data_IF_547972720895
#
_entry.id   IF_547972720895
#
_cell.length_a   1.000
_cell.length_b   1.000
_cell.length_c   1.000
_cell.angle_alpha   90.00
_cell.angle_beta   90.00
_cell.angle_gamma   90.00
#
_symmetry.space_group_name_H-M   'P 1'
#
loop_
_entity.id
_entity.type
_entity.pdbx_description
1 polymer ?
#
# COMPACT_ATOMS: atom_id res chain seq x y z
N UNK A 1 -34.07 -46.97 -23.60
CA UNK A 1 -34.62 -45.32 -23.37
C UNK A 1 -34.53 -44.89 -21.98
N UNK A 2 -34.69 -45.57 -20.58
CA UNK A 2 -34.97 -44.85 -19.22
C UNK A 2 -33.26 -44.44 -18.88
N UNK A 3 -32.26 -45.07 -19.02
CA UNK A 3 -31.01 -45.21 -18.36
C UNK A 3 -30.50 -43.70 -18.95
N UNK A 4 -30.28 -43.15 -20.15
CA UNK A 4 -29.94 -42.01 -20.74
C UNK A 4 -30.94 -40.53 -20.04
N UNK A 5 -31.83 -40.73 -20.01
CA UNK A 5 -32.64 -39.93 -19.26
C UNK A 5 -32.00 -39.55 -17.79
N UNK A 6 -31.96 -40.70 -16.51
CA UNK A 6 -31.19 -40.51 -15.74
C UNK A 6 -29.70 -40.12 -15.45
N UNK A 7 -28.77 -40.88 -16.15
CA UNK A 7 -27.74 -40.43 -16.88
C UNK A 7 -27.50 -38.18 -16.95
N UNK A 8 -28.10 -38.25 -17.46
CA UNK A 8 -28.69 -36.25 -17.89
C UNK A 8 -28.83 -35.96 -16.53
N UNK A 9 -29.99 -36.45 -16.08
CA UNK A 9 -30.71 -36.22 -14.83
C UNK A 9 -29.39 -35.75 -13.71
N UNK A 10 -28.16 -36.84 -13.86
CA UNK A 10 -27.57 -37.06 -12.55
C UNK A 10 -26.66 -36.19 -12.83
N UNK A 11 -26.12 -36.04 -14.30
CA UNK A 11 -25.48 -34.80 -14.77
C UNK A 11 -25.68 -33.46 -14.70
N UNK A 12 -26.72 -33.51 -14.75
CA UNK A 12 -27.23 -31.89 -14.62
C UNK A 12 -27.22 -31.60 -13.11
N UNK A 13 -27.66 -32.64 -11.89
CA UNK A 13 -27.36 -32.48 -10.88
C UNK A 13 -25.75 -32.31 -10.20
N UNK A 14 -25.14 -32.62 -10.64
CA UNK A 14 -23.45 -32.70 -10.45
C UNK A 14 -23.00 -31.72 -10.75
N UNK A 15 -23.15 -30.93 -12.20
CA UNK A 15 -23.01 -29.78 -12.81
C UNK A 15 -23.38 -28.86 -11.66
N UNK A 16 -25.31 -28.65 -11.69
CA UNK A 16 -25.26 -27.67 -10.42
C UNK A 16 -24.72 -27.73 -9.02
N UNK A 17 -24.71 -28.64 -8.81
CA UNK A 17 -23.96 -29.14 -7.32
C UNK A 17 -22.98 -28.06 -7.05
N UNK A 18 -21.91 -28.51 -8.29
CA UNK A 18 -20.45 -27.90 -8.55
C UNK A 18 -20.97 -26.52 -8.91
N UNK A 19 -21.22 -25.63 -9.92
CA UNK A 19 -22.00 -24.35 -9.99
C UNK A 19 -22.19 -23.64 -7.99
N UNK A 20 -22.84 -24.28 -7.51
CA UNK A 20 -23.57 -23.82 -6.25
C UNK A 20 -22.44 -23.88 -5.18
N UNK A 21 -21.22 -24.75 -5.17
CA UNK A 21 -20.53 -24.88 -4.31
C UNK A 21 -19.16 -24.20 -4.90
N UNK A 22 -19.04 -23.32 -6.12
CA UNK A 22 -18.25 -22.66 -7.04
C UNK A 22 -18.67 -21.55 -6.46
N UNK A 23 -20.37 -21.24 -6.43
CA UNK A 23 -20.31 -20.01 -6.02
C UNK A 23 -20.70 -19.55 -4.67
N UNK A 24 -20.87 -20.43 -3.67
CA UNK A 24 -20.75 -20.53 -2.17
C UNK A 24 -19.37 -19.79 -1.89
N UNK A 25 -18.23 -20.90 -2.24
CA UNK A 25 -16.86 -20.33 -2.43
C UNK A 25 -16.37 -19.25 -2.74
N UNK A 26 -16.76 -18.47 -3.97
CA UNK A 26 -16.64 -16.99 -3.94
C UNK A 26 -17.03 -16.11 -3.21
N UNK A 27 -18.13 -16.94 -2.66
CA UNK A 27 -18.43 -15.45 -1.74
C UNK A 27 -18.04 -15.33 -0.48
N UNK A 28 -17.74 -16.47 0.08
CA UNK A 28 -16.45 -16.00 1.53
C UNK A 28 -15.42 -16.28 1.13
N UNK A 29 -14.79 -16.34 -0.34
CA UNK A 29 -13.49 -15.60 -0.41
C UNK A 29 -13.66 -14.11 -0.28
N UNK A 30 -14.92 -13.62 -0.86
CA UNK A 30 -14.89 -12.32 -1.38
C UNK A 30 -14.72 -11.49 -0.03
N UNK A 31 -15.68 -12.60 1.02
CA UNK A 31 -15.93 -11.55 2.85
C UNK A 31 -14.44 -11.84 3.13
N UNK A 32 -13.45 -13.04 3.18
CA UNK A 32 -12.23 -13.18 3.27
C UNK A 32 -11.30 -11.78 2.83
N UNK A 33 -11.31 -12.07 1.57
CA UNK A 33 -10.57 -10.78 0.41
C UNK A 33 -10.71 -9.42 1.32
N UNK A 34 -11.95 -8.85 1.76
CA UNK A 34 -12.15 -7.69 2.31
C UNK A 34 -11.64 -7.39 3.60
N UNK A 35 -10.98 -8.37 3.81
CA UNK A 35 -10.76 -8.36 5.40
C UNK A 35 -8.63 -8.13 5.22
N UNK A 36 -8.62 -8.69 3.77
CA UNK A 36 -6.84 -8.34 3.63
C UNK A 36 -6.47 -6.84 2.54
N UNK A 37 -7.26 -6.85 2.14
CA UNK A 37 -7.33 -5.50 1.33
C UNK A 37 -6.52 -4.22 1.74
N UNK A 38 -6.73 -4.28 3.31
CA UNK A 38 -5.91 -3.04 3.89
C UNK A 38 -4.52 -3.34 3.82
N UNK A 39 -4.11 -4.93 3.58
CA UNK A 39 -2.58 -4.94 3.71
C UNK A 39 -2.00 -5.13 1.91
N UNK A 40 -2.79 -5.45 1.20
CA UNK A 40 -2.86 -4.47 -0.31
C UNK A 40 -2.63 -3.07 -0.99
N UNK A 41 -3.42 -2.29 0.06
CA UNK A 41 -3.19 -1.04 -0.28
C UNK A 41 -2.16 -0.72 0.57
N UNK A 42 -1.71 -1.16 1.61
CA UNK A 42 -0.28 -0.87 2.55
C UNK A 42 0.48 -0.78 1.48
N UNK A 43 1.04 -2.26 0.81
CA UNK A 43 1.96 -2.38 -0.15
C UNK A 43 1.98 -1.39 -1.53
N UNK A 44 0.60 -1.49 -2.14
CA UNK A 44 0.93 -0.41 -3.15
C UNK A 44 0.57 0.71 -2.93
N UNK A 45 0.93 1.20 -1.48
CA UNK A 45 1.52 2.87 -0.94
C UNK A 45 3.19 2.74 -0.87
N UNK A 46 3.81 1.41 -0.88
CA UNK A 46 4.69 1.24 -0.49
C UNK A 46 5.44 0.96 -1.89
N UNK A 47 5.17 0.05 -3.04
CA UNK A 47 6.16 -0.14 -4.04
C UNK A 47 5.38 0.31 -5.10
N UNK A 48 5.91 0.74 -6.25
CA UNK A 48 5.33 1.00 -7.30
C UNK A 48 5.61 -0.10 -8.37
N UNK A 49 4.58 -0.31 -8.71
CA UNK A 49 4.59 -1.90 -10.35
C UNK A 49 4.21 -0.75 -11.26
N UNK A 50 4.82 -0.62 -12.27
CA UNK A 50 4.35 0.33 -13.63
C UNK A 50 3.58 -0.89 -14.37
N UNK A 51 2.54 0.11 -15.50
CA UNK A 51 1.41 -0.29 -15.58
C UNK A 51 0.15 -1.30 -14.79
N UNK A 52 0.61 -1.38 -13.37
CA UNK A 52 -0.19 -2.06 -12.34
C UNK A 52 -1.51 -0.50 -12.07
N UNK A 53 -2.34 -0.71 -12.35
CA UNK A 53 -3.94 0.08 -11.70
C UNK A 53 -4.37 -0.41 -10.01
N UNK A 54 -5.15 0.31 -9.73
CA UNK A 54 -5.57 -0.21 -8.36
C UNK A 54 -6.52 -1.89 -8.60
N UNK A 55 -6.77 -1.60 -9.80
CA UNK A 55 -8.16 -3.24 -10.26
C UNK A 55 -6.42 -4.19 -10.00
N UNK A 56 -5.42 -4.21 -10.79
CA UNK A 56 -4.81 -5.23 -11.07
C UNK A 56 -3.97 -5.11 -9.46
N UNK A 57 -3.79 -4.99 -8.65
CA UNK A 57 -3.04 -4.94 -7.13
C UNK A 57 -4.47 -5.89 -6.43
N UNK A 58 -5.67 -5.18 -6.90
CA UNK A 58 -6.48 -6.26 -6.31
C UNK A 58 -6.58 -7.55 -6.84
N UNK A 59 -6.74 -7.90 -7.94
CA UNK A 59 -6.70 -9.17 -8.76
C UNK A 59 -5.26 -9.78 -8.31
N UNK A 60 -4.57 -9.54 -8.48
CA UNK A 60 -3.28 -10.40 -8.10
C UNK A 60 -3.20 -10.75 -6.31
N UNK A 61 -3.56 -9.94 -5.89
CA UNK A 61 -4.00 -9.85 -4.18
C UNK A 61 -5.96 -11.10 -4.07
N UNK A 62 -6.02 -11.46 -4.80
CA UNK A 62 -7.23 -12.49 -4.98
C UNK A 62 -6.63 -13.52 -5.81
N UNK A 63 -5.63 -13.40 -6.50
CA UNK A 63 -5.17 -15.01 -6.77
C UNK A 63 -3.84 -15.34 -6.08
N UNK A 64 -3.38 -14.54 -5.56
CA UNK A 64 -2.03 -14.70 -3.96
C UNK A 64 -3.21 -15.50 -3.28
N UNK A 65 -4.36 -14.99 -2.53
CA UNK A 65 -5.38 -15.39 -1.62
C UNK A 65 -5.98 -16.56 -1.71
N UNK A 66 -6.72 -16.77 -3.23
CA UNK A 66 -6.81 -18.26 -3.45
C UNK A 66 -6.37 -19.15 -3.78
N UNK A 67 -5.11 -18.78 -4.13
CA UNK A 67 -3.66 -20.15 -4.19
C UNK A 67 -3.44 -20.02 -2.62
N UNK A 68 -2.77 -19.95 -1.43
CA UNK A 68 -2.91 -19.71 -0.45
C UNK A 68 -3.88 -20.44 0.35
N UNK A 69 -5.35 -20.35 0.39
CA UNK A 69 -6.29 -20.80 0.65
C UNK A 69 -6.34 -22.50 0.33
N UNK A 70 -6.18 -22.69 -0.93
CA UNK A 70 -6.52 -23.77 -1.70
C UNK A 70 -4.88 -24.44 -0.99
N UNK A 71 -4.19 -24.00 -1.08
CA UNK A 71 -2.94 -24.96 -0.53
C UNK A 71 -2.86 -25.17 1.29
N UNK A 72 -3.80 -24.23 2.32
CA UNK A 72 -3.40 -24.18 3.40
C UNK A 72 -4.86 -23.73 3.53
N UNK A 73 -6.22 -25.04 3.82
CA UNK A 73 -7.56 -24.55 4.04
C UNK A 73 -8.03 -24.26 5.42
N UNK A 74 -6.65 -24.64 6.12
CA UNK A 74 -6.82 -24.02 7.68
C UNK A 74 -7.07 -22.59 8.00
N UNK A 75 -7.05 -21.99 6.91
CA UNK A 75 -6.65 -20.48 7.29
C UNK A 75 -7.78 -19.68 7.46
N UNK A 76 -9.38 -20.30 6.44
CA UNK A 76 -10.34 -20.21 6.86
C UNK A 76 -10.48 -19.76 8.58
N UNK A 77 -10.22 -20.92 8.98
CA UNK A 77 -10.83 -20.52 10.19
C UNK A 77 -9.80 -19.36 11.90
N UNK A 78 -8.49 -19.41 11.08
CA UNK A 78 -7.56 -18.22 11.53
C UNK A 78 -7.16 -17.06 11.00
N UNK A 79 -8.13 -16.31 11.20
CA UNK A 79 -7.84 -14.72 10.46
C UNK A 79 -6.52 -14.25 11.13
N UNK A 80 -6.19 -14.27 12.11
CA UNK A 80 -4.50 -13.75 12.48
C UNK A 80 -3.72 -14.73 11.85
N UNK A 81 -3.51 -15.91 11.73
CA UNK A 81 -2.84 -16.64 10.68
C UNK A 81 -2.72 -16.28 9.15
N UNK A 82 -3.90 -15.81 8.66
CA UNK A 82 -4.37 -15.82 7.51
C UNK A 82 -3.70 -14.44 7.08
N UNK A 83 -3.82 -13.58 8.12
CA UNK A 83 -2.85 -12.12 7.75
C UNK A 83 -1.62 -12.30 7.57
N UNK A 84 -0.83 -12.58 8.36
CA UNK A 84 0.58 -13.09 8.32
C UNK A 84 1.23 -13.97 7.37
N UNK A 85 0.38 -15.31 6.92
CA UNK A 85 0.65 -15.96 5.63
C UNK A 85 0.17 -14.86 4.75
N UNK A 86 -0.32 -14.49 4.32
CA UNK A 86 -1.04 -13.43 3.00
C UNK A 86 0.01 -12.37 3.16
N UNK A 87 0.15 -11.62 4.38
CA UNK A 87 1.37 -10.69 3.60
C UNK A 87 2.70 -11.27 3.56
N UNK A 88 3.12 -12.24 4.18
CA UNK A 88 4.54 -12.53 3.99
C UNK A 88 4.25 -12.87 2.12
N UNK A 89 3.46 -13.57 1.93
CA UNK A 89 3.49 -14.27 0.50
C UNK A 89 3.52 -13.17 -0.43
N UNK A 90 1.66 -12.23 -0.37
CA UNK A 90 1.80 -10.88 -1.38
C UNK A 90 3.46 -10.25 -1.61
N UNK A 91 4.01 -9.75 -0.54
CA UNK A 91 5.06 -9.07 -0.05
C UNK A 91 6.42 -9.79 -1.01
N UNK A 92 6.22 -10.82 -0.87
CA UNK A 92 7.18 -11.77 -1.69
C UNK A 92 6.61 -11.65 -3.31
N UNK A 93 5.67 -12.03 -3.79
CA UNK A 93 4.61 -12.10 -5.14
C UNK A 93 5.34 -10.44 -5.69
N UNK A 94 4.82 -9.76 -5.35
CA UNK A 94 5.12 -8.00 -5.43
C UNK A 94 6.71 -7.77 -5.76
N UNK A 95 7.69 -8.32 -5.01
CA UNK A 95 9.32 -8.22 -5.26
C UNK A 95 9.61 -9.41 -5.79
N UNK A 96 8.79 -10.63 -6.52
CA UNK A 96 9.06 -10.87 -7.38
C UNK A 96 9.03 -10.31 -9.28
N UNK A 97 7.96 -9.83 -9.25
CA UNK A 97 6.93 -9.16 -10.31
C UNK A 97 8.34 -7.67 -9.98
N UNK A 98 9.03 -7.20 -9.03
CA UNK A 98 9.84 -6.24 -9.32
C UNK A 98 10.98 -6.38 -9.78
N UNK A 99 11.50 -7.80 -9.42
CA UNK A 99 12.83 -8.40 -10.17
C UNK A 99 12.46 -8.54 -11.19
N UNK A 100 11.12 -9.11 -11.73
CA UNK A 100 11.09 -9.75 -13.45
C UNK A 100 10.86 -8.72 -14.47
N UNK A 101 10.45 -7.29 -13.80
CA UNK A 101 10.92 -5.89 -14.40
C UNK A 101 12.10 -5.70 -14.61
N UNK A 102 12.59 -5.63 -13.74
CA UNK A 102 14.28 -4.58 -13.67
C UNK A 102 14.98 -6.17 -14.15
N UNK A 103 14.90 -7.12 -14.92
CA UNK A 103 15.26 -8.37 -15.04
C UNK A 103 16.41 -8.15 -16.41
N UNK A 104 17.58 -7.63 -15.98
CA UNK A 104 18.41 -7.34 -17.66
C UNK A 104 17.86 -8.42 -19.24
N UNK A 105 17.94 -9.57 -19.09
CA UNK A 105 17.15 -10.48 -20.02
C UNK A 105 15.86 -9.93 -20.74
N UNK A 106 14.98 -9.17 -20.12
CA UNK A 106 14.22 -8.65 -20.46
C UNK A 106 14.32 -7.27 -21.05
N UNK A 107 15.29 -6.46 -20.77
CA UNK A 107 15.22 -5.33 -21.69
C UNK A 107 14.45 -4.56 -22.72
N UNK A 108 14.14 -5.62 -23.77
CA UNK A 108 13.27 -5.60 -25.02
C UNK A 108 11.78 -5.25 -24.63
N UNK A 109 11.59 -6.16 -23.50
CA UNK A 109 10.13 -5.67 -23.08
C UNK A 109 9.73 -4.85 -21.67
N UNK A 110 10.93 -3.93 -21.21
CA UNK A 110 10.80 -2.93 -20.96
C UNK A 110 10.16 -1.33 -21.51
N UNK A 111 9.26 -1.09 -20.57
CA UNK A 111 8.60 -0.27 -21.19
C UNK A 111 9.30 1.12 -21.41
N UNK A 112 9.30 1.94 -22.37
CA UNK A 112 10.20 3.43 -22.78
C UNK A 112 10.21 4.16 -21.11
N UNK A 113 11.60 4.59 -20.99
CA UNK A 113 11.86 5.23 -20.03
C UNK A 113 10.52 6.03 -19.53
N UNK A 114 10.34 5.95 -18.09
CA UNK A 114 9.43 6.79 -17.45
C UNK A 114 10.16 8.12 -16.71
N UNK A 115 10.05 9.16 -16.35
CA UNK A 115 11.05 9.83 -16.25
C UNK A 115 10.15 10.21 -14.84
N UNK A 116 11.21 9.69 -13.89
CA UNK A 116 11.21 9.81 -12.32
C UNK A 116 10.20 11.35 -11.69
N UNK A 117 10.08 12.09 -12.30
CA UNK A 117 9.50 13.61 -11.95
C UNK A 117 7.87 13.24 -12.32
N UNK A 118 7.42 12.62 -13.69
CA UNK A 118 6.21 12.14 -13.55
C UNK A 118 5.45 11.09 -12.61
N UNK A 119 6.90 10.13 -11.73
CA UNK A 119 6.38 9.04 -10.95
C UNK A 119 6.35 9.31 -9.66
N UNK A 120 6.92 10.35 -8.84
CA UNK A 120 7.66 11.24 -7.88
C UNK A 120 6.76 10.65 -6.70
N UNK A 121 5.58 11.74 -7.41
CA UNK A 121 4.06 11.47 -6.84
C UNK A 121 3.58 10.35 -5.97
N UNK A 122 4.34 8.77 -6.51
CA UNK A 122 3.45 7.63 -6.36
C UNK A 122 4.37 6.80 -5.31
N UNK A 123 6.08 7.34 -5.11
CA UNK A 123 6.81 7.15 -4.47
C UNK A 123 6.85 7.71 -3.18
N UNK A 124 6.24 7.08 -1.75
CA UNK A 124 6.22 7.56 -0.51
C UNK A 124 8.13 8.36 0.00
N UNK A 125 8.22 9.50 -0.43
CA UNK A 125 9.13 9.90 0.04
C UNK A 125 9.50 10.19 1.52
N UNK A 126 10.51 10.08 2.36
CA UNK A 126 10.37 10.08 3.74
C UNK A 126 10.52 11.65 4.55
N UNK A 127 10.74 12.79 3.57
CA UNK A 127 11.24 14.31 3.75
C UNK A 127 10.57 15.13 2.99
N UNK A 128 10.36 16.12 3.00
CA UNK A 128 9.94 17.52 2.57
C UNK A 128 10.73 17.66 0.98
N UNK A 129 9.41 17.37 0.17
CA UNK A 129 9.70 17.75 -1.41
C UNK A 129 10.55 19.09 -1.24
N UNK A 130 11.78 19.22 -2.50
CA UNK A 130 12.57 20.38 -2.58
C UNK A 130 11.91 21.45 -2.80
N UNK A 131 10.38 21.83 -3.27
CA UNK A 131 10.01 22.82 -3.05
C UNK A 131 9.48 23.35 -1.57
N UNK A 132 8.97 22.18 -1.11
CA UNK A 132 8.53 22.20 0.25
C UNK A 132 9.87 22.62 0.87
N UNK A 133 10.53 22.02 1.01
CA UNK A 133 12.24 22.42 1.33
C UNK A 133 12.59 23.83 1.34
N UNK A 134 12.40 24.66 0.32
CA UNK A 134 13.04 25.67 -0.44
C UNK A 134 11.77 26.93 0.39
N UNK A 135 10.81 26.74 0.45
CA UNK A 135 9.84 27.80 1.03
C UNK A 135 9.87 27.34 2.92
N UNK A 136 10.34 26.49 3.01
CA UNK A 136 10.88 26.40 4.71
C UNK A 136 12.14 26.75 5.14
N UNK A 137 12.80 26.68 3.95
CA UNK A 137 14.17 27.56 4.30
C UNK A 137 14.19 29.06 3.94
N UNK A 138 13.35 29.82 3.29
CA UNK A 138 12.48 30.95 3.20
C UNK A 138 11.67 31.74 4.44
N UNK A 139 11.12 31.16 4.95
CA UNK A 139 10.26 31.11 6.32
C UNK A 139 11.33 31.05 7.43
N UNK A 140 12.26 30.54 7.37
CA UNK A 140 13.27 30.30 8.53
C UNK A 140 14.15 31.73 8.15
N UNK A 141 14.72 31.98 7.17
CA UNK A 141 15.37 33.18 7.05
C UNK A 141 14.72 34.21 7.37
N UNK A 142 13.67 34.35 7.14
CA UNK A 142 12.43 35.90 7.48
C UNK A 142 12.26 35.50 9.35
N UNK A 143 12.20 34.44 9.65
CA UNK A 143 12.10 34.34 11.00
C UNK A 143 12.91 34.40 11.90
N UNK A 144 14.33 34.45 11.80
CA UNK A 144 15.64 34.96 12.11
C UNK A 144 15.69 35.90 12.55
N UNK A 145 15.18 37.10 12.23
CA UNK A 145 15.34 38.85 12.62
C UNK A 145 14.19 38.72 13.67
N UNK A 146 13.00 37.80 13.59
CA UNK A 146 12.08 38.41 14.72
C UNK A 146 12.26 37.86 15.91
N UNK A 147 13.46 36.96 16.08
CA UNK A 147 13.38 35.90 17.10
C UNK A 147 15.00 36.41 17.88
N UNK A 148 14.70 36.73 19.10
CA UNK A 148 15.81 37.18 20.68
C UNK A 148 16.54 35.69 20.42
N UNK A 149 17.89 36.18 21.14
CA UNK A 149 18.93 35.12 21.25
C UNK A 149 18.62 34.11 21.65
N UNK A 150 17.20 34.54 22.89
CA UNK A 150 17.00 33.00 23.81
C UNK A 150 16.05 32.12 22.88
N UNK A 151 15.15 32.81 22.56
CA UNK A 151 14.50 32.18 21.27
C UNK A 151 14.95 31.37 20.48
N UNK A 152 16.21 31.94 19.65
CA UNK A 152 17.14 31.53 18.73
C UNK A 152 17.69 30.21 19.22
N UNK A 153 17.80 30.05 20.48
CA UNK A 153 18.62 29.01 20.94
C UNK A 153 17.38 27.85 21.40
N UNK A 154 15.88 28.74 21.69
CA UNK A 154 15.19 27.28 22.34
C UNK A 154 14.42 26.71 20.67
N UNK A 155 15.37 27.85 19.42
CA UNK A 155 14.25 27.47 18.23
C UNK A 155 15.14 26.33 17.82
N UNK A 156 16.68 26.56 18.06
CA UNK A 156 17.48 25.36 17.54
C UNK A 156 17.13 24.06 18.35
N UNK A 157 17.17 23.94 19.96
CA UNK A 157 16.27 22.79 20.19
C UNK A 157 15.31 22.20 20.31
N UNK A 158 14.20 22.99 19.55
CA UNK A 158 12.82 22.52 19.04
C UNK A 158 13.43 21.60 17.70
N UNK A 159 13.94 22.01 16.48
CA UNK A 159 14.86 21.29 15.45
C UNK A 159 15.22 20.34 16.20
N UNK A 160 15.92 20.25 17.40
CA UNK A 160 16.64 18.97 17.44
C UNK A 160 15.67 18.06 18.54
N UNK A 161 14.84 18.19 18.37
CA UNK A 161 13.58 17.85 19.82
C UNK A 161 13.74 18.06 20.98
N UNK A 162 14.37 18.57 21.40
CA UNK A 162 14.83 18.74 23.35
C UNK A 162 13.44 19.36 23.70
N UNK A 163 13.90 19.29 25.18
CA UNK A 163 13.07 20.14 26.07
C UNK A 163 13.56 21.17 26.26
N UNK A 164 12.62 21.93 26.34
CA UNK A 164 12.63 22.96 27.29
C UNK A 164 11.86 24.50 27.51
N UNK A 165 11.63 25.38 28.30
CA UNK A 165 10.53 26.20 29.09
C UNK A 165 10.46 27.44 27.85
N UNK A 166 9.01 26.90 28.09
CA UNK A 166 8.35 27.96 27.06
C UNK A 166 7.95 27.49 26.03
N UNK A 167 8.16 26.54 25.89
CA UNK A 167 7.77 26.10 24.45
C UNK A 167 6.68 26.46 23.47
N UNK A 168 5.49 26.12 24.54
CA UNK A 168 4.34 26.92 23.95
C UNK A 168 3.88 27.96 23.51
N UNK A 169 5.04 28.50 24.09
CA UNK A 169 4.95 30.37 23.95
C UNK A 169 5.65 30.25 22.69
N UNK A 170 6.60 29.89 22.09
CA UNK A 170 7.55 29.67 21.44
C UNK A 170 6.47 29.33 20.18
N UNK A 171 6.32 28.26 19.95
CA UNK A 171 5.22 27.35 18.91
C UNK A 171 4.14 28.24 18.68
N UNK A 172 3.42 28.92 19.52
CA UNK A 172 2.50 30.33 19.27
C UNK A 172 2.56 31.30 18.40
N UNK A 173 4.62 31.71 18.91
CA UNK A 173 4.35 32.62 18.38
C UNK A 173 5.33 32.46 16.72
N UNK A 174 5.68 30.98 16.47
CA UNK A 174 6.24 30.56 15.18
C UNK A 174 4.87 30.32 14.26
N UNK A 175 3.56 29.57 15.03
CA UNK A 175 2.60 29.36 13.91
C UNK A 175 1.89 30.31 12.79
N UNK A 176 1.88 31.36 13.01
CA UNK A 176 1.38 32.16 11.78
C UNK A 176 2.33 32.42 10.53
N UNK A 177 3.91 31.99 10.58
CA UNK A 177 5.02 31.88 9.62
C UNK A 177 4.75 29.98 8.80
N UNK A 178 3.78 29.23 9.44
CA UNK A 178 3.98 27.66 9.04
C UNK A 178 2.15 28.13 8.42
N UNK A 179 1.24 28.77 8.17
CA UNK A 179 0.57 29.10 7.75
C UNK A 179 0.12 28.03 6.63
N UNK A 180 0.83 28.24 5.57
CA UNK A 180 0.85 27.37 4.38
C UNK A 180 1.15 25.79 4.50
N UNK A 181 2.18 25.11 5.81
CA UNK A 181 2.77 24.01 5.66
C UNK A 181 1.35 22.77 6.71
N UNK A 182 0.43 23.56 6.57
CA UNK A 182 -0.51 22.71 7.93
C UNK A 182 -1.68 21.80 6.84
#
# INVERSE_FOLDING_TARGET
MFFFVTFFYNMTIILKEGVTKKSMYNSELNEIFSHVKPIIFKLMRTYFIQLWETDDWLQEGRLVLYNLIESNPELLTNQKKLFVYFKTKFSSHIKDNIRHQESFKRKLNRLPYQEISEVSHRIPEKGLILDDFVAYQSIIEELKPYLTTKEKSQFKALLRGERFSGRKSLLRKLKPFFIDFQ
#
